data_IF_147952566952
#
_entry.id   IF_147952566952
#
_cell.length_a   1.000
_cell.length_b   1.000
_cell.length_c   1.000
_cell.angle_alpha   90.00
_cell.angle_beta   90.00
_cell.angle_gamma   90.00
#
_symmetry.space_group_name_H-M   'P 1'
#
loop_
_entity.id
_entity.type
_entity.pdbx_description
1 polymer ?
#
# COMPACT_ATOMS: atom_id res chain seq x y z
N UNK A 1 18.42 -15.39 -17.26
CA UNK A 1 17.98 -14.10 -16.57
C UNK A 1 19.00 -12.78 -16.55
N UNK A 2 20.09 -12.73 -16.60
CA UNK A 2 21.22 -11.55 -16.83
C UNK A 2 21.37 -11.56 -17.76
N UNK A 3 21.34 -11.65 -18.96
CA UNK A 3 21.21 -11.79 -20.43
C UNK A 3 19.82 -10.48 -20.79
N UNK A 4 19.07 -10.93 -19.95
CA UNK A 4 17.58 -10.36 -20.44
C UNK A 4 17.74 -9.09 -19.76
N UNK A 5 18.27 -8.63 -18.48
CA UNK A 5 18.75 -7.59 -17.86
C UNK A 5 19.56 -6.92 -18.72
N UNK A 6 20.43 -7.10 -18.58
CA UNK A 6 21.53 -6.52 -20.34
C UNK A 6 20.36 -6.25 -21.66
N UNK A 7 19.80 -6.88 -21.85
CA UNK A 7 19.10 -6.82 -22.49
C UNK A 7 18.46 -5.46 -22.76
N UNK A 8 17.16 -5.17 -21.16
CA UNK A 8 16.44 -3.90 -21.06
C UNK A 8 17.12 -2.73 -20.95
N UNK A 9 18.33 -2.95 -20.35
CA UNK A 9 19.04 -1.72 -20.36
C UNK A 9 19.81 -0.94 -21.90
N UNK A 10 20.17 -2.39 -22.35
CA UNK A 10 21.20 -1.84 -23.64
C UNK A 10 19.73 -1.78 -24.74
N UNK A 11 19.06 -2.76 -24.91
CA UNK A 11 18.46 -2.70 -26.12
C UNK A 11 16.71 -3.10 -26.13
N UNK A 12 16.09 -2.09 -25.44
CA UNK A 12 14.55 -1.84 -24.94
C UNK A 12 13.89 -1.58 -26.90
N UNK A 13 13.08 -2.14 -27.17
CA UNK A 13 12.56 -2.52 -28.52
C UNK A 13 10.98 -1.58 -28.52
N UNK A 14 11.36 -1.17 -29.76
CA UNK A 14 10.05 -0.03 -30.05
C UNK A 14 8.68 -0.93 -30.77
N UNK A 15 7.77 -1.78 -30.28
CA UNK A 15 6.99 -2.31 -30.90
C UNK A 15 5.72 -1.65 -31.16
N UNK A 16 5.25 -0.90 -32.35
CA UNK A 16 4.21 -0.40 -32.86
C UNK A 16 2.71 -0.87 -32.74
N UNK A 17 2.97 -2.18 -32.81
CA UNK A 17 1.81 -3.01 -33.02
C UNK A 17 1.19 -3.69 -31.54
N UNK A 18 2.33 -3.43 -30.95
CA UNK A 18 1.70 -4.01 -29.27
C UNK A 18 1.65 -2.57 -28.58
N UNK A 19 1.94 -1.72 -28.89
CA UNK A 19 1.60 -0.25 -28.45
C UNK A 19 0.29 0.11 -29.22
N UNK A 20 -0.43 -0.48 -30.25
CA UNK A 20 -1.59 0.35 -30.79
C UNK A 20 -2.71 -0.73 -30.18
N UNK A 21 -2.40 -1.78 -29.84
CA UNK A 21 -2.87 -2.77 -29.37
C UNK A 21 -3.35 -2.43 -28.01
N UNK A 22 -2.54 -2.24 -27.22
CA UNK A 22 -1.99 -1.48 -25.73
C UNK A 22 -3.29 -0.61 -25.63
N UNK A 23 -2.71 0.63 -26.26
CA UNK A 23 -3.69 1.68 -26.34
C UNK A 23 -5.42 1.52 -26.62
N UNK A 24 -5.77 0.62 -27.04
CA UNK A 24 -6.66 0.38 -28.08
C UNK A 24 -7.65 -0.59 -26.65
N UNK A 25 -6.79 -1.64 -26.78
CA UNK A 25 -7.74 -2.55 -25.40
C UNK A 25 -8.00 -1.49 -24.08
N UNK A 26 -6.81 -0.80 -23.67
CA UNK A 26 -6.98 -0.26 -22.39
C UNK A 26 -8.27 1.14 -22.42
N UNK A 27 -8.21 1.52 -23.31
CA UNK A 27 -9.66 2.48 -23.83
C UNK A 27 -10.97 2.07 -23.65
N UNK A 28 -10.56 0.34 -24.41
CA UNK A 28 -12.17 -0.41 -24.42
C UNK A 28 -11.95 -1.04 -22.59
N UNK A 29 -11.23 -0.99 -22.50
CA UNK A 29 -11.44 -1.83 -20.94
C UNK A 29 -11.91 -0.57 -19.98
N UNK A 30 -11.21 0.91 -19.97
CA UNK A 30 -11.82 2.01 -19.48
C UNK A 30 -13.36 2.40 -19.71
N UNK A 31 -13.49 2.12 -21.09
CA UNK A 31 -15.34 2.34 -21.03
C UNK A 31 -16.29 1.41 -20.69
N UNK A 32 -15.80 -0.04 -20.15
CA UNK A 32 -16.56 -1.21 -19.18
C UNK A 32 -16.30 -0.71 -17.83
N UNK A 33 -15.58 -0.07 -17.64
CA UNK A 33 -14.57 0.25 -15.30
C UNK A 33 -15.97 1.09 -15.17
N UNK A 34 -15.79 2.23 -16.14
CA UNK A 34 -16.82 3.60 -16.02
C UNK A 34 -18.17 3.03 -16.32
N UNK A 35 -18.56 1.86 -16.45
CA UNK A 35 -20.13 1.15 -16.19
C UNK A 35 -20.28 0.47 -14.57
N UNK A 36 -19.09 0.46 -14.01
CA UNK A 36 -19.07 0.01 -12.92
C UNK A 36 -19.63 1.00 -11.69
N UNK A 37 -20.30 1.02 -10.74
CA UNK A 37 -20.75 1.76 -10.09
C UNK A 37 -19.52 2.50 -8.78
N UNK A 38 -18.77 1.38 -8.40
CA UNK A 38 -17.43 1.25 -7.30
C UNK A 38 -16.12 2.02 -7.91
N UNK A 39 -15.89 2.32 -9.22
CA UNK A 39 -15.20 2.78 -10.04
C UNK A 39 -15.51 4.86 -9.89
N UNK A 40 -17.22 5.00 -9.87
CA UNK A 40 -17.15 5.97 -9.77
C UNK A 40 -16.80 6.46 -8.16
N UNK A 41 -16.80 5.86 -7.13
CA UNK A 41 -17.00 6.06 -6.01
C UNK A 41 -15.18 6.10 -5.10
N UNK A 42 -14.66 5.33 -5.93
CA UNK A 42 -13.32 4.54 -5.70
C UNK A 42 -12.16 6.22 -6.35
N UNK A 43 -13.05 6.52 -7.92
CA UNK A 43 -12.52 8.34 -8.73
C UNK A 43 -12.79 9.47 -6.92
N UNK A 44 -14.56 9.71 -7.23
CA UNK A 44 -14.61 10.66 -5.60
C UNK A 44 -13.84 10.19 -4.69
N UNK A 45 -13.42 9.17 -4.22
CA UNK A 45 -13.01 8.69 -2.99
C UNK A 45 -11.29 9.62 -3.33
N UNK A 46 -10.51 8.88 -3.96
CA UNK A 46 -9.60 9.01 -4.31
C UNK A 46 -8.91 10.77 -4.34
N UNK A 47 -9.97 11.24 -5.29
CA UNK A 47 -10.23 13.05 -5.65
C UNK A 47 -10.40 13.75 -4.21
N UNK A 48 -10.78 13.42 -3.65
CA UNK A 48 -11.19 14.20 -1.77
C UNK A 48 -9.64 13.69 -1.10
N UNK A 49 -9.41 12.30 -1.12
CA UNK A 49 -8.36 12.09 -0.23
C UNK A 49 -7.26 13.06 -0.68
N UNK A 50 -6.58 13.21 -1.74
CA UNK A 50 -5.52 14.09 -2.12
C UNK A 50 -6.16 15.69 -2.44
N UNK A 51 -7.56 15.70 -2.13
CA UNK A 51 -8.03 17.29 -2.49
C UNK A 51 -7.81 17.89 -3.99
N UNK A 52 -8.27 16.82 -4.99
CA UNK A 52 -7.96 17.09 -6.47
C UNK A 52 -6.68 17.66 -6.70
N UNK A 53 -5.73 17.17 -5.96
CA UNK A 53 -4.04 17.67 -6.51
C UNK A 53 -3.91 16.67 -8.04
N UNK A 54 -3.45 17.36 -8.88
CA UNK A 54 -3.24 17.23 -10.11
C UNK A 54 -2.22 16.30 -9.80
N UNK A 55 -0.94 15.86 -9.11
CA UNK A 55 0.09 14.96 -8.89
C UNK A 55 -0.57 13.85 -8.01
N UNK A 56 -2.12 13.49 -7.83
CA UNK A 56 -2.55 12.55 -7.26
C UNK A 56 -2.47 11.19 -7.79
N UNK A 57 -2.39 9.60 -6.76
CA UNK A 57 -2.48 8.93 -8.25
C UNK A 57 -3.55 8.31 -9.15
N UNK A 58 -3.53 7.80 -9.87
CA UNK A 58 -4.75 8.30 -11.21
C UNK A 58 -5.08 6.60 -10.77
N UNK A 59 -6.22 6.19 -9.54
CA UNK A 59 -6.72 5.05 -9.50
C UNK A 59 -7.46 4.29 -10.21
N UNK A 60 -8.28 5.45 -11.14
CA UNK A 60 -8.93 4.76 -12.40
C UNK A 60 -8.47 5.92 -13.65
N UNK A 61 -7.55 5.41 -14.27
CA UNK A 61 -7.51 5.48 -16.24
C UNK A 61 -8.59 6.22 -16.37
N UNK A 62 -8.71 7.10 -17.21
CA UNK A 62 -9.82 7.97 -18.08
C UNK A 62 -9.52 7.52 -19.56
N UNK A 63 -10.30 7.20 -20.58
CA UNK A 63 -9.81 6.74 -21.92
C UNK A 63 -9.12 8.28 -22.37
N UNK A 64 -9.16 9.27 -22.28
CA UNK A 64 -8.39 10.65 -22.80
C UNK A 64 -7.02 10.09 -22.03
N UNK A 65 -6.26 9.94 -21.39
CA UNK A 65 -5.49 9.74 -20.96
C UNK A 65 -4.51 8.55 -21.65
N UNK A 66 -4.92 7.78 -22.21
CA UNK A 66 -4.70 7.05 -23.12
C UNK A 66 -4.30 7.34 -25.00
N UNK A 67 -5.12 8.77 -25.19
CA UNK A 67 -4.96 9.70 -25.97
C UNK A 67 -3.46 10.49 -25.58
N UNK A 68 -2.98 10.81 -24.42
CA UNK A 68 -2.01 11.54 -24.68
C UNK A 68 -0.52 10.45 -24.53
N UNK A 69 -0.86 9.69 -24.32
CA UNK A 69 0.39 8.46 -24.76
C UNK A 69 1.07 8.51 -25.72
N UNK A 70 2.39 9.04 -25.95
CA UNK A 70 3.19 8.91 -26.94
C UNK A 70 4.30 8.23 -27.21
N UNK A 71 4.51 6.74 -28.11
CA UNK A 71 5.36 5.79 -27.93
C UNK A 71 6.79 6.18 -27.63
N UNK A 72 6.94 7.15 -28.24
CA UNK A 72 8.26 7.92 -28.32
C UNK A 72 9.16 8.26 -26.96
N UNK A 73 8.03 8.84 -26.68
CA UNK A 73 8.38 9.51 -25.10
C UNK A 73 8.14 8.52 -23.90
N UNK A 74 7.47 7.61 -23.75
CA UNK A 74 7.68 6.47 -23.09
C UNK A 74 9.19 5.71 -23.51
N UNK A 75 9.17 5.45 -24.74
CA UNK A 75 10.91 4.68 -24.31
C UNK A 75 11.96 6.02 -24.34
N UNK A 76 11.71 7.31 -24.59
CA UNK A 76 12.64 8.17 -23.80
C UNK A 76 12.68 8.01 -22.24
N UNK A 77 11.39 7.78 -22.10
CA UNK A 77 11.35 8.05 -19.99
C UNK A 77 12.20 6.86 -19.79
N UNK A 78 11.79 5.24 -20.25
CA UNK A 78 12.45 4.90 -19.97
C UNK A 78 14.16 4.50 -20.19
N UNK A 79 14.22 4.97 -20.84
CA UNK A 79 15.73 5.03 -21.39
C UNK A 79 16.53 6.18 -20.42
N UNK A 80 15.73 7.04 -20.04
CA UNK A 80 15.84 8.04 -18.79
C UNK A 80 16.26 7.45 -17.50
N UNK A 81 15.50 6.41 -17.51
CA UNK A 81 15.32 5.63 -15.70
C UNK A 81 16.05 4.38 -15.76
N UNK A 82 16.61 3.86 -16.69
CA UNK A 82 16.74 2.12 -16.84
C UNK A 82 18.10 2.40 -17.81
N UNK A 83 18.06 3.31 -18.45
CA UNK A 83 19.42 2.83 -19.52
C UNK A 83 21.04 3.60 -18.87
N UNK A 84 20.81 3.88 -17.02
CA UNK A 84 21.98 4.28 -17.02
C UNK A 84 21.77 3.43 -15.72
N UNK A 85 22.95 2.78 -15.24
CA UNK A 85 23.20 2.18 -14.15
C UNK A 85 23.65 2.37 -12.81
N UNK A 86 24.36 3.61 -13.17
CA UNK A 86 25.31 4.18 -11.77
C UNK A 86 24.67 4.77 -10.09
N UNK A 87 23.94 4.35 -9.80
CA UNK A 87 23.47 4.46 -8.89
C UNK A 87 22.43 2.76 -8.38
N UNK A 88 22.57 2.01 -9.10
CA UNK A 88 21.52 0.97 -9.03
C UNK A 88 22.21 -0.28 -8.25
N UNK A 89 21.74 -1.20 -7.25
CA UNK A 89 21.61 -2.21 -6.17
C UNK A 89 21.00 -3.27 -7.04
N UNK A 90 22.11 -4.66 -7.25
CA UNK A 90 21.82 -5.45 -7.95
C UNK A 90 22.03 -6.43 -6.99
N UNK A 91 20.99 -7.42 -6.52
CA UNK A 91 20.98 -8.07 -4.94
C UNK A 91 20.61 -9.71 -6.05
N UNK A 92 21.43 -10.37 -5.28
CA UNK A 92 21.04 -11.59 -5.68
C UNK A 92 21.31 -12.39 -4.32
N UNK A 93 20.00 -12.99 -4.89
CA UNK A 93 19.72 -14.86 -3.62
C UNK A 93 19.23 -16.12 -4.10
N UNK A 94 20.31 -16.69 -3.53
CA UNK A 94 19.86 -18.31 -3.83
C UNK A 94 21.15 -19.29 -3.52
N UNK A 95 21.17 -20.13 -4.36
CA UNK A 95 21.80 -21.01 -4.66
C UNK A 95 23.12 -21.10 -5.57
N UNK A 96 23.97 -19.93 -5.52
CA UNK A 96 24.71 -19.47 -6.58
C UNK A 96 26.51 -19.43 -6.46
N UNK A 97 26.73 -20.44 -7.41
CA UNK A 97 28.33 -20.87 -7.48
C UNK A 97 29.19 -19.66 -7.31
N UNK A 98 29.80 -19.35 -6.77
CA UNK A 98 30.78 -18.33 -6.67
C UNK A 98 31.34 -17.73 -7.95
N UNK A 99 32.33 -18.55 -8.84
CA UNK A 99 32.90 -18.52 -9.88
C UNK A 99 31.97 -18.18 -10.88
N UNK A 100 31.04 -19.05 -11.14
CA UNK A 100 29.93 -18.77 -12.71
C UNK A 100 29.51 -17.73 -12.21
N UNK A 101 28.96 -17.33 -10.44
CA UNK A 101 28.01 -16.23 -10.59
C UNK A 101 28.83 -14.77 -10.92
N UNK A 102 30.25 -14.75 -10.51
CA UNK A 102 30.99 -13.63 -11.06
C UNK A 102 31.37 -13.33 -12.00
N UNK A 103 31.45 -14.52 -12.93
CA UNK A 103 31.70 -14.59 -15.00
C UNK A 103 30.57 -13.52 -15.14
N UNK A 104 29.28 -14.89 -14.91
CA UNK A 104 27.96 -13.89 -15.28
C UNK A 104 27.59 -12.45 -14.84
N UNK A 105 28.11 -11.73 -13.54
CA UNK A 105 27.83 -10.15 -13.73
C UNK A 105 28.94 -9.83 -14.22
N UNK A 106 30.35 -9.72 -14.52
CA UNK A 106 31.01 -9.34 -15.08
C UNK A 106 30.57 -9.16 -16.44
N UNK A 107 30.05 -10.03 -17.01
CA UNK A 107 29.58 -10.13 -18.67
C UNK A 107 28.21 -9.34 -18.63
N UNK A 108 27.51 -9.27 -17.65
CA UNK A 108 25.77 -9.15 -17.97
C UNK A 108 25.61 -7.87 -17.11
N UNK A 109 26.06 -7.83 -16.04
CA UNK A 109 26.10 -6.61 -15.33
C UNK A 109 27.37 -5.24 -15.31
N UNK A 110 28.42 -5.49 -15.33
CA UNK A 110 29.54 -4.88 -15.38
C UNK A 110 29.89 -4.33 -16.25
N UNK A 111 29.32 -4.24 -17.68
CA UNK A 111 29.26 -4.58 -18.62
C UNK A 111 28.01 -3.13 -19.53
N UNK A 112 27.26 -3.12 -18.15
CA UNK A 112 25.76 -1.94 -18.90
C UNK A 112 26.32 -0.61 -18.52
N UNK A 113 25.77 0.65 -18.97
CA UNK A 113 26.39 1.59 -19.12
C UNK A 113 26.12 2.04 -18.06
N UNK A 114 27.05 3.14 -17.16
CA UNK A 114 27.65 3.78 -16.12
C UNK A 114 27.92 5.74 -16.41
N UNK A 115 27.34 6.51 -16.28
CA UNK A 115 27.50 7.88 -16.73
C UNK A 115 27.50 8.78 -14.93
N UNK A 116 27.59 7.67 -14.09
CA UNK A 116 28.22 8.77 -12.53
C UNK A 116 27.20 9.50 -12.03
N UNK A 117 25.67 9.79 -12.97
CA UNK A 117 24.72 10.26 -12.11
C UNK A 117 24.12 9.50 -10.79
N UNK A 118 23.83 10.66 -10.19
CA UNK A 118 23.26 10.22 -8.84
C UNK A 118 21.62 10.37 -8.78
N UNK A 119 21.08 9.56 -8.36
CA UNK A 119 19.36 9.33 -8.11
C UNK A 119 18.66 9.80 -7.00
N UNK A 120 18.07 10.65 -6.92
CA UNK A 120 17.35 11.10 -5.68
C UNK A 120 15.89 11.26 -6.14
N UNK A 121 15.18 11.31 -5.10
CA UNK A 121 13.49 11.35 -4.89
C UNK A 121 13.46 12.53 -4.57
N UNK A 122 12.15 13.19 -4.87
CA UNK A 122 11.78 14.58 -4.44
C UNK A 122 10.84 14.55 -3.81
N UNK A 123 10.43 15.24 -3.15
CA UNK A 123 8.70 15.36 -2.52
C UNK A 123 8.48 16.74 -2.90
N UNK A 124 7.48 15.95 -4.01
CA UNK A 124 6.58 16.64 -4.96
C UNK A 124 5.31 17.37 -3.97
N UNK A 125 5.18 17.86 -2.64
CA UNK A 125 4.45 18.33 -1.68
C UNK A 125 3.31 17.50 -1.62
N UNK A 126 2.57 16.55 -2.39
CA UNK A 126 1.13 15.78 -2.44
C UNK A 126 1.34 15.23 -1.05
N UNK A 127 0.11 15.11 -0.50
CA UNK A 127 -0.63 14.86 1.30
C UNK A 127 -2.05 15.06 1.19
N UNK A 128 -2.14 13.44 1.71
CA UNK A 128 -3.92 13.61 2.52
C UNK A 128 -4.56 14.45 2.65
N UNK A 129 -5.42 14.81 2.38
CA UNK A 129 -6.61 16.26 3.10
C UNK A 129 -6.91 16.03 4.47
N UNK A 130 -6.54 17.18 5.04
CA UNK A 130 -6.52 17.44 6.30
C UNK A 130 -7.81 17.86 6.70
N UNK A 131 -8.27 17.45 7.92
CA UNK A 131 -9.77 17.26 9.00
C UNK A 131 -10.59 16.21 8.59
N UNK A 132 -11.54 16.59 9.00
CA UNK A 132 -12.55 15.18 9.25
C UNK A 132 -13.87 15.88 7.56
N UNK A 133 -13.49 14.82 7.10
CA UNK A 133 -14.10 14.52 5.79
C UNK A 133 -14.81 13.18 5.47
N UNK A 134 -16.68 13.80 5.93
CA UNK A 134 -17.44 12.58 5.35
C UNK A 134 -17.85 12.77 3.55
N UNK A 135 -17.78 11.22 3.28
CA UNK A 135 -18.56 11.27 1.89
C UNK A 135 -19.27 10.30 1.25
N UNK A 136 -20.44 10.54 1.33
CA UNK A 136 -21.51 9.36 0.78
C UNK A 136 -21.57 9.25 -0.80
N UNK A 137 -21.87 8.33 -1.46
CA UNK A 137 -21.82 8.39 -2.83
C UNK A 137 -23.06 7.08 -2.89
N UNK A 138 -24.32 7.25 -3.75
CA UNK A 138 -25.23 6.59 -3.68
C UNK A 138 -25.14 6.51 -5.13
N UNK A 139 -24.76 5.10 -5.76
CA UNK A 139 -24.31 4.49 -7.31
C UNK A 139 -24.37 2.91 -6.94
N UNK A 140 -24.17 2.44 -6.35
CA UNK A 140 -24.41 0.99 -5.79
C UNK A 140 -25.07 0.18 -6.68
N UNK A 141 -25.27 -0.65 -7.48
CA UNK A 141 -26.47 -1.26 -7.97
C UNK A 141 -26.56 -2.42 -7.63
N UNK A 142 -25.95 -3.03 -6.48
CA UNK A 142 -26.39 -3.81 -5.46
C UNK A 142 -26.62 -3.53 -4.01
N UNK A 143 -27.84 -4.00 -3.37
CA UNK A 143 -27.86 -3.78 -2.07
C UNK A 143 -26.73 -4.03 -1.22
N UNK A 144 -25.77 -3.00 -1.68
CA UNK A 144 -24.48 -3.43 -0.20
C UNK A 144 -23.49 -2.46 -0.40
N UNK A 145 -22.71 -2.04 0.70
CA UNK A 145 -22.29 -0.59 0.76
C UNK A 145 -20.66 -1.02 1.13
N UNK A 146 -19.92 -0.10 1.18
CA UNK A 146 -18.87 -0.25 1.16
C UNK A 146 -18.31 0.73 1.94
N UNK A 147 -17.72 1.01 3.60
CA UNK A 147 -16.74 1.53 4.50
C UNK A 147 -15.58 2.29 4.08
N UNK A 148 -15.29 3.04 3.40
CA UNK A 148 -13.55 3.14 3.71
C UNK A 148 -13.17 4.43 5.02
N UNK A 149 -12.59 4.10 5.43
CA UNK A 149 -11.98 5.07 6.73
C UNK A 149 -10.70 5.15 6.65
N UNK A 150 -10.31 6.31 6.29
CA UNK A 150 -8.56 6.99 6.64
C UNK A 150 -8.49 7.55 7.31
N UNK A 151 -7.33 7.09 8.44
CA UNK A 151 -6.31 8.06 9.54
C UNK A 151 -5.32 8.15 9.29
N UNK A 152 -4.59 9.67 9.11
CA UNK A 152 -3.66 9.92 8.39
C UNK A 152 -3.08 10.80 9.25
N UNK A 153 -1.62 10.93 9.03
CA UNK A 153 -0.86 12.14 9.44
C UNK A 153 0.83 12.13 8.97
N UNK A 154 1.25 13.35 9.46
CA UNK A 154 2.67 12.89 9.46
C UNK A 154 3.27 12.65 10.66
N UNK A 155 4.68 11.77 10.83
CA UNK A 155 5.13 11.75 12.18
C UNK A 155 6.64 11.18 11.61
N UNK A 156 7.84 11.71 11.83
CA UNK A 156 8.80 10.97 11.60
C UNK A 156 8.95 9.48 11.86
N UNK A 157 9.27 8.67 10.63
CA UNK A 157 9.69 7.28 10.57
C UNK A 157 10.87 6.65 11.73
N UNK A 158 10.27 5.35 12.10
CA UNK A 158 11.38 4.75 12.49
C UNK A 158 10.25 3.26 11.85
N UNK A 159 11.28 2.03 12.54
CA UNK A 159 11.10 1.03 11.86
C UNK A 159 10.48 0.39 13.38
N UNK A 160 10.85 0.98 14.22
CA UNK A 160 9.95 0.92 15.78
C UNK A 160 8.07 1.31 15.71
N UNK A 161 8.18 2.41 14.53
CA UNK A 161 6.81 3.32 14.62
C UNK A 161 6.19 2.30 13.59
N UNK A 162 6.74 1.54 12.75
CA UNK A 162 5.79 1.11 11.63
C UNK A 162 5.56 -0.69 11.92
N UNK A 163 6.70 -1.13 13.15
CA UNK A 163 6.49 -2.60 14.00
C UNK A 163 4.72 -2.18 14.62
N UNK A 164 5.16 -1.58 15.37
CA UNK A 164 3.89 -0.70 16.68
C UNK A 164 2.19 -0.44 16.22
N UNK A 165 2.65 0.35 14.72
CA UNK A 165 1.28 0.41 13.75
C UNK A 165 1.11 -0.52 13.65
N UNK A 166 1.59 -1.40 12.81
CA UNK A 166 1.52 -2.44 12.10
C UNK A 166 0.37 -3.89 13.86
N UNK A 167 1.29 -3.82 14.74
CA UNK A 167 0.51 -4.58 15.45
C UNK A 167 -0.67 -4.25 16.36
N UNK A 168 -1.16 -2.81 15.61
CA UNK A 168 -2.20 -2.17 16.52
C UNK A 168 -3.38 -2.36 15.55
N UNK A 169 -2.80 -2.46 14.07
CA UNK A 169 -3.72 -2.80 12.90
C UNK A 169 -4.17 -4.57 13.05
N UNK A 170 -3.17 -5.38 13.20
CA UNK A 170 -3.65 -6.86 13.52
C UNK A 170 -4.48 -7.35 14.99
N UNK A 171 -4.12 -6.24 15.76
CA UNK A 171 -5.33 -6.28 16.69
C UNK A 171 -6.79 -6.25 16.74
N UNK A 172 -6.48 -4.65 15.95
CA UNK A 172 -8.09 -4.24 15.59
C UNK A 172 -8.74 -5.23 14.77
N UNK A 173 -7.52 -6.02 13.51
CA UNK A 173 -7.98 -6.81 13.03
C UNK A 173 -9.07 -8.03 13.59
N UNK A 174 -8.59 -8.36 14.56
CA UNK A 174 -9.09 -9.88 15.37
C UNK A 174 -10.28 -8.89 16.13
N UNK A 175 -10.42 -7.94 16.83
CA UNK A 175 -11.68 -7.19 17.34
C UNK A 175 -12.31 -6.91 16.00
N UNK A 176 -12.54 -6.49 14.82
CA UNK A 176 -12.94 -6.71 13.80
C UNK A 176 -13.52 -7.67 13.76
N UNK A 177 -12.84 -8.81 13.52
CA UNK A 177 -13.64 -10.16 13.38
C UNK A 177 -14.58 -10.38 14.12
N UNK A 178 -14.09 -10.42 15.79
CA UNK A 178 -15.16 -11.10 16.79
C UNK A 178 -16.32 -9.88 17.01
N UNK A 179 -15.98 -8.53 16.80
CA UNK A 179 -17.13 -7.74 17.19
C UNK A 179 -18.06 -7.49 16.05
N UNK A 180 -17.50 -7.09 14.74
CA UNK A 180 -18.17 -6.34 13.46
C UNK A 180 -19.05 -7.84 12.58
N UNK A 181 -18.13 -8.58 12.95
CA UNK A 181 -18.17 -9.79 12.07
C UNK A 181 -18.77 -11.14 12.70
N UNK A 182 -18.61 -11.15 13.55
CA UNK A 182 -19.36 -12.53 14.06
C UNK A 182 -20.28 -12.36 15.30
N UNK A 183 -20.23 -10.83 16.25
CA UNK A 183 -21.28 -10.10 16.92
C UNK A 183 -22.58 -9.56 16.24
N UNK A 184 -21.93 -8.71 15.61
CA UNK A 184 -22.65 -7.61 15.00
C UNK A 184 -23.20 -8.15 13.49
N UNK A 185 -22.82 -8.90 12.49
CA UNK A 185 -22.84 -10.06 12.02
C UNK A 185 -22.92 -8.93 10.58
N UNK A 186 -22.20 -7.77 10.83
CA UNK A 186 -22.38 -6.36 9.59
C UNK A 186 -21.42 -6.94 8.59
N UNK A 187 -20.57 -7.39 8.80
CA UNK A 187 -19.43 -7.72 7.57
C UNK A 187 -19.40 -9.31 7.56
N UNK A 188 -18.49 -9.66 6.37
CA UNK A 188 -18.44 -11.00 5.81
C UNK A 188 -16.68 -11.43 5.61
N UNK A 189 -16.30 -9.81 5.94
CA UNK A 189 -14.73 -10.05 5.80
C UNK A 189 -13.95 -7.87 5.38
N UNK A 190 -13.06 -7.84 4.66
CA UNK A 190 -12.60 -6.33 5.43
C UNK A 190 -11.49 -6.19 6.57
N UNK A 191 -11.04 -5.75 6.88
CA UNK A 191 -10.06 -4.81 7.75
C UNK A 191 -9.41 -3.44 7.92
N UNK A 192 -8.69 -3.48 8.89
CA UNK A 192 -7.66 -1.96 9.21
C UNK A 192 -6.49 -2.48 8.95
N UNK A 193 -5.98 -1.62 7.62
CA UNK A 193 -4.42 -2.15 7.08
C UNK A 193 -3.54 -0.51 7.63
N UNK A 194 -2.38 -0.81 8.40
CA UNK A 194 -1.16 0.71 8.36
C UNK A 194 -0.34 0.36 7.37
N UNK A 195 0.41 2.10 6.85
CA UNK A 195 1.65 1.98 6.70
C UNK A 195 2.05 3.42 6.86
N UNK A 196 3.13 3.18 7.95
CA UNK A 196 3.93 4.05 7.80
C UNK A 196 5.26 4.17 6.82
N UNK A 197 5.44 5.49 5.99
CA UNK A 197 6.44 5.57 4.87
C UNK A 197 7.10 6.56 5.45
N UNK A 198 8.48 6.25 4.56
CA UNK A 198 9.82 6.84 5.34
C UNK A 198 10.01 8.00 4.25
N UNK A 199 9.94 7.90 3.16
CA UNK A 199 9.96 8.59 2.02
C UNK A 199 9.28 8.67 0.94
N UNK A 200 8.74 10.10 -0.09
CA UNK A 200 9.85 10.99 -0.07
C UNK A 200 9.49 11.58 1.28
N UNK A 201 8.45 11.82 1.99
CA UNK A 201 8.48 12.36 3.48
C UNK A 201 8.04 11.51 4.12
N UNK A 202 8.25 11.52 5.75
CA UNK A 202 7.65 10.67 6.51
C UNK A 202 6.13 10.63 6.99
N UNK A 203 5.25 10.05 6.65
CA UNK A 203 3.96 10.23 6.97
C UNK A 203 3.51 8.94 7.67
N UNK A 204 2.62 8.36 8.32
CA UNK A 204 1.31 7.29 8.57
C UNK A 204 -0.35 7.53 8.07
N UNK A 205 -0.53 6.01 7.20
CA UNK A 205 -2.42 5.93 7.55
C UNK A 205 -2.42 4.72 7.80
N UNK A 206 -3.83 4.81 8.26
CA UNK A 206 -4.74 3.64 8.15
C UNK A 206 -5.99 3.65 7.48
N UNK A 207 -5.69 2.47 6.88
CA UNK A 207 -7.06 2.63 5.61
C UNK A 207 -7.62 1.42 6.34
N UNK A 208 -9.32 1.71 6.56
CA UNK A 208 -10.33 0.32 7.05
C UNK A 208 -11.34 0.62 5.54
N UNK A 209 -11.81 -0.80 5.20
CA UNK A 209 -12.39 -0.96 4.28
C UNK A 209 -13.27 -2.36 4.88
N UNK A 210 -14.57 -2.11 5.22
CA UNK A 210 -15.66 -2.60 5.49
C UNK A 210 -16.95 -2.88 4.68
N UNK A 211 -16.52 -4.06 3.51
CA UNK A 211 -18.08 -4.29 2.62
C UNK A 211 -19.06 -4.96 4.08
N UNK A 212 -20.41 -3.96 3.42
CA UNK A 212 -21.64 -4.28 4.21
C UNK A 212 -22.87 -4.02 3.50
N UNK A 213 -24.17 -4.70 4.67
CA UNK A 213 -25.61 -4.06 4.19
C UNK A 213 -25.59 -3.00 4.18
N UNK A 214 -26.36 -1.61 3.79
CA UNK A 214 -26.74 -0.66 3.75
C UNK A 214 -26.88 0.37 5.06
N UNK A 215 -28.15 -1.04 5.69
CA UNK A 215 -28.55 -0.63 7.09
C UNK A 215 -27.49 -1.02 8.17
N UNK A 216 -26.17 -2.01 7.61
CA UNK A 216 -25.24 -1.84 8.61
C UNK A 216 -23.83 -0.78 8.66
N UNK A 217 -23.97 0.74 7.90
CA UNK A 217 -23.08 1.46 7.72
C UNK A 217 -22.82 2.28 9.13
N UNK A 218 -24.11 3.01 9.79
CA UNK A 218 -23.64 3.11 10.91
C UNK A 218 -22.82 2.73 12.17
N UNK A 219 -23.74 1.07 12.19
CA UNK A 219 -24.00 0.33 12.91
C UNK A 219 -21.89 -0.12 13.29
N UNK A 220 -21.57 -0.06 11.95
CA UNK A 220 -19.95 -0.60 11.63
C UNK A 220 -18.94 0.55 11.76
N UNK A 221 -19.66 1.58 11.75
CA UNK A 221 -18.29 3.21 11.88
C UNK A 221 -18.21 3.21 13.13
N UNK A 222 -19.39 3.42 14.10
CA UNK A 222 -19.35 3.52 15.36
C UNK A 222 -18.81 2.01 16.02
N UNK A 223 -18.86 1.12 15.76
CA UNK A 223 -18.20 -0.06 16.11
C UNK A 223 -16.56 -0.13 16.27
N UNK A 224 -16.57 -0.33 14.92
CA UNK A 224 -14.85 0.51 14.58
C UNK A 224 -13.93 1.29 15.65
N UNK A 225 -14.76 2.63 15.50
CA UNK A 225 -14.45 3.54 16.24
C UNK A 225 -14.63 3.33 17.54
N UNK A 226 -15.34 2.69 18.47
CA UNK A 226 -14.89 2.44 19.36
C UNK A 226 -14.18 1.03 19.79
N UNK A 227 -13.35 -0.10 18.82
CA UNK A 227 -12.28 -0.17 19.02
C UNK A 227 -11.14 0.39 19.06
N UNK A 228 -11.28 1.13 18.46
CA UNK A 228 -10.13 2.25 18.04
C UNK A 228 -10.00 2.92 19.38
N UNK A 229 -10.87 3.35 20.13
CA UNK A 229 -11.11 4.10 21.27
C UNK A 229 -10.70 3.20 22.11
N UNK A 230 -11.12 2.00 22.42
CA UNK A 230 -10.60 0.93 23.11
C UNK A 230 -9.35 1.02 23.33
N UNK A 231 -8.60 0.20 22.23
CA UNK A 231 -7.13 0.62 22.03
C UNK A 231 -6.48 1.83 22.69
N UNK A 232 -7.21 3.13 22.26
CA UNK A 232 -6.24 4.46 23.00
C UNK A 232 -6.51 4.33 24.08
N UNK A 233 -7.58 3.94 25.03
CA UNK A 233 -7.93 4.20 26.63
C UNK A 233 -7.24 3.04 27.19
N UNK A 234 -7.15 1.87 26.93
CA UNK A 234 -6.71 0.44 27.62
C UNK A 234 -5.39 -0.20 27.10
N UNK A 235 -5.33 -0.13 26.19
CA UNK A 235 -4.17 -1.29 24.91
C UNK A 235 -4.92 -1.59 24.45
N UNK A 236 -4.75 -2.89 23.87
CA UNK A 236 -4.50 -4.13 23.38
C UNK A 236 -4.57 -5.42 24.42
N UNK A 237 -5.83 -6.49 24.89
CA UNK A 237 -5.69 -7.30 26.21
C UNK A 237 -4.03 -8.13 25.56
N UNK A 238 -3.64 -8.41 26.63
CA UNK A 238 -2.25 -9.21 26.63
C UNK A 238 -2.93 -10.70 26.00
N UNK A 239 -3.78 -11.19 25.64
CA UNK A 239 -4.51 -12.51 24.40
C UNK A 239 -4.38 -12.03 23.50
N UNK A 240 -5.22 -10.83 22.94
CA UNK A 240 -4.57 -10.70 21.65
C UNK A 240 -3.37 -9.94 21.13
N UNK A 241 -2.51 -9.59 21.68
CA UNK A 241 -1.53 -9.04 21.42
C UNK A 241 -0.17 -10.65 21.48
N UNK A 242 -0.68 -11.87 22.25
CA UNK A 242 0.61 -12.59 22.60
C UNK A 242 0.16 -13.48 21.35
N UNK A 243 -1.58 -13.95 20.87
CA UNK A 243 -1.91 -13.79 19.34
C UNK A 243 -0.94 -13.52 18.27
N UNK A 244 -1.53 -12.04 18.44
CA UNK A 244 -0.38 -11.55 17.11
C UNK A 244 1.47 -12.01 16.84
N UNK A 245 1.87 -11.91 18.17
CA UNK A 245 3.33 -12.15 18.47
C UNK A 245 3.55 -13.72 18.29
N UNK A 246 2.91 -14.32 18.39
CA UNK A 246 2.80 -16.05 18.03
C UNK A 246 2.60 -16.19 16.70
N UNK A 247 2.16 -15.35 16.07
CA UNK A 247 1.60 -15.40 14.71
C UNK A 247 2.61 -14.96 13.56
N UNK A 248 2.96 -13.73 13.90
CA UNK A 248 4.68 -13.22 13.02
C UNK A 248 5.53 -14.16 13.58
N UNK A 249 6.12 -14.35 14.63
CA UNK A 249 7.23 -15.17 14.79
C UNK A 249 6.98 -16.62 14.05
N UNK A 250 6.04 -17.36 14.12
CA UNK A 250 5.82 -18.63 13.31
C UNK A 250 6.14 -18.35 11.72
N UNK A 251 5.21 -16.93 11.25
CA UNK A 251 5.40 -16.45 9.51
C UNK A 251 6.91 -16.27 9.79
N UNK A 252 7.25 -15.68 10.29
CA UNK A 252 8.75 -15.60 10.51
C UNK A 252 9.78 -16.69 9.94
N UNK A 253 9.50 -17.72 11.09
CA UNK A 253 10.33 -19.03 10.81
C UNK A 253 9.92 -19.53 9.38
N UNK A 254 8.96 -19.20 8.73
CA UNK A 254 9.17 -20.07 7.33
C UNK A 254 9.74 -18.68 6.71
N UNK A 255 9.35 -17.81 6.82
CA UNK A 255 9.86 -16.36 5.71
C UNK A 255 11.24 -16.67 5.64
N UNK A 256 12.09 -16.43 6.66
CA UNK A 256 13.43 -16.70 6.56
C UNK A 256 14.01 -17.78 5.74
N UNK A 257 12.98 -19.04 5.01
CA UNK A 257 13.89 -19.83 4.15
C UNK A 257 13.46 -19.59 2.94
N UNK A 258 13.07 -18.85 2.27
CA UNK A 258 12.40 -18.09 1.43
C UNK A 258 13.70 -17.04 0.75
N UNK A 259 14.01 -17.27 -0.51
CA UNK A 259 14.88 -16.33 -1.15
C UNK A 259 14.10 -15.10 -1.47
N UNK A 260 13.17 -14.74 -1.09
CA UNK A 260 12.43 -13.20 -1.68
C UNK A 260 12.48 -12.33 -0.64
N UNK A 261 12.53 -13.21 0.72
CA UNK A 261 12.25 -12.67 1.88
C UNK A 261 13.72 -11.91 1.98
N UNK A 262 14.79 -12.55 1.92
CA UNK A 262 15.98 -12.18 1.97
C UNK A 262 16.21 -11.11 1.16
N UNK A 263 16.19 -11.17 -0.23
CA UNK A 263 15.96 -10.67 -1.28
C UNK A 263 15.34 -9.34 -1.22
N UNK A 264 14.06 -9.06 -0.41
CA UNK A 264 13.60 -7.86 0.14
C UNK A 264 14.32 -7.42 0.82
N UNK A 265 14.68 -7.75 1.94
CA UNK A 265 15.28 -7.21 3.37
C UNK A 265 16.95 -6.30 2.86
N UNK A 266 17.67 -7.57 1.80
CA UNK A 266 18.55 -6.78 1.68
C UNK A 266 18.40 -5.81 1.05
N UNK A 267 17.52 -5.39 -0.28
CA UNK A 267 17.29 -4.53 -0.92
C UNK A 267 16.76 -2.79 0.26
N UNK A 268 15.79 -3.47 1.54
CA UNK A 268 15.49 -2.56 2.23
C UNK A 268 16.90 -1.92 3.43
N UNK A 269 17.58 -2.96 3.30
CA UNK A 269 19.11 -2.75 4.07
C UNK A 269 19.84 -1.94 3.38
N UNK A 270 20.00 -1.85 1.71
CA UNK A 270 20.63 -1.43 1.26
C UNK A 270 20.22 -0.16 0.68
N UNK A 271 18.79 0.16 0.43
CA UNK A 271 18.37 1.04 -0.77
C UNK A 271 17.76 2.40 0.79
N UNK A 272 17.02 1.54 1.43
CA UNK A 272 15.98 2.41 2.47
C UNK A 272 17.00 2.63 3.45
N UNK A 273 18.30 1.81 3.99
CA UNK A 273 18.98 1.79 5.08
C UNK A 273 18.11 1.48 6.46
N UNK A 274 17.22 0.51 5.97
CA UNK A 274 16.70 -0.60 7.11
C UNK A 274 17.73 -1.08 7.81
N UNK A 275 17.77 -1.79 9.43
CA UNK A 275 18.27 -2.22 9.98
C UNK A 275 17.90 -4.01 9.77
N UNK A 276 19.95 -4.45 9.32
CA UNK A 276 19.74 -5.66 9.55
C UNK A 276 19.43 -6.37 10.70
N UNK A 277 19.61 -5.83 11.70
CA UNK A 277 19.39 -6.20 13.48
C UNK A 277 18.28 -6.84 13.34
N UNK A 278 17.32 -5.43 13.08
CA UNK A 278 15.55 -6.06 12.89
C UNK A 278 14.90 -7.16 11.80
N UNK A 279 16.20 -7.76 10.97
CA UNK A 279 15.71 -9.42 10.13
C UNK A 279 15.83 -10.10 11.21
N UNK A 280 17.51 -10.02 11.47
CA UNK A 280 17.99 -11.37 12.13
C UNK A 280 17.24 -11.62 13.07
N UNK A 281 17.43 -10.76 14.26
CA UNK A 281 17.06 -10.48 15.85
C UNK A 281 15.34 -10.67 15.67
N UNK A 282 14.39 -10.85 14.45
CA UNK A 282 12.99 -9.90 14.79
C UNK A 282 11.99 -10.62 15.89
N UNK A 283 12.46 -11.43 15.78
CA UNK A 283 11.90 -12.12 17.58
C UNK A 283 12.12 -11.55 18.49
N UNK A 284 13.29 -10.75 18.65
CA UNK A 284 13.79 -9.79 20.37
C UNK A 284 12.19 -8.59 20.07
N UNK A 285 12.51 -7.69 19.08
CA UNK A 285 11.66 -6.74 18.60
C UNK A 285 10.04 -6.86 18.92
N UNK A 286 9.73 -8.30 18.25
CA UNK A 286 8.67 -8.83 18.25
C UNK A 286 8.33 -8.89 20.08
N UNK A 287 8.98 -9.81 20.18
CA UNK A 287 8.42 -10.03 21.73
C UNK A 287 8.38 -8.90 22.91
N UNK A 288 9.17 -7.78 22.58
CA UNK A 288 9.75 -6.19 23.27
C UNK A 288 8.09 -5.61 23.29
N UNK A 289 7.48 -6.13 22.46
CA UNK A 289 5.91 -5.13 22.39
C UNK A 289 5.24 -4.86 23.41
N UNK A 290 4.62 -4.44 23.98
CA UNK A 290 3.94 -3.95 25.21
C UNK A 290 1.96 -3.23 24.92
N UNK A 291 1.13 -3.55 25.64
CA UNK A 291 -0.09 -3.04 25.46
C UNK A 291 0.27 -1.72 25.97
N UNK A 292 0.87 -0.82 26.40
CA UNK A 292 1.86 0.28 26.86
C UNK A 292 1.89 0.85 26.05
N UNK A 293 3.30 0.42 25.19
CA UNK A 293 3.54 0.98 23.62
C UNK A 293 2.44 1.34 22.76
N UNK A 294 1.94 0.37 22.53
CA UNK A 294 0.58 0.15 21.39
C UNK A 294 -0.44 1.20 21.85
N UNK A 295 -0.84 1.02 23.43
CA UNK A 295 -1.54 2.27 23.53
C UNK A 295 -1.37 3.54 23.58
N UNK A 296 0.53 3.78 23.87
CA UNK A 296 0.93 5.00 23.52
C UNK A 296 0.81 5.91 21.78
N UNK A 297 1.26 4.56 21.07
CA UNK A 297 1.16 4.33 19.45
C UNK A 297 -0.17 5.08 18.96
N UNK A 298 -1.16 4.20 19.31
CA UNK A 298 -2.24 4.53 19.47
C UNK A 298 -3.19 5.73 19.49
N UNK A 299 -2.35 6.53 20.63
CA UNK A 299 -3.04 7.89 20.70
C UNK A 299 -2.08 8.64 20.03
N UNK A 300 -1.47 8.56 19.30
CA UNK A 300 -0.25 8.93 18.34
C UNK A 300 -0.86 9.17 17.17
N UNK A 301 -1.08 7.87 16.41
CA UNK A 301 -1.85 7.85 14.89
C UNK A 301 -3.06 7.75 15.20
N UNK A 302 -4.09 7.96 15.80
CA UNK A 302 -5.54 8.06 16.11
C UNK A 302 -6.07 9.06 16.92
N UNK A 303 -5.34 10.75 16.52
CA UNK A 303 -5.16 12.03 16.68
C UNK A 303 -6.27 12.32 16.47
N UNK A 304 -6.94 11.97 15.57
CA UNK A 304 -8.61 12.53 15.75
C UNK A 304 -8.35 14.14 14.81
N UNK A 305 -7.59 14.53 14.16
CA UNK A 305 -6.90 15.19 13.27
C UNK A 305 -7.90 15.17 11.94
N UNK A 306 -6.82 14.24 11.46
CA UNK A 306 -7.07 14.19 9.81
C UNK A 306 -7.97 12.48 9.17
N UNK A 307 -9.48 12.66 9.16
CA UNK A 307 -10.07 11.29 9.15
C UNK A 307 -11.12 11.49 8.39
N UNK A 308 -11.03 10.75 7.37
CA UNK A 308 -11.68 10.62 5.39
C UNK A 308 -12.58 9.82 5.71
N UNK A 309 -13.84 9.70 6.06
CA UNK A 309 -14.81 8.32 5.98
C UNK A 309 -15.97 8.83 4.98
N UNK A 310 -15.36 7.57 3.84
CA UNK A 310 -16.21 7.17 2.35
C UNK A 310 -17.27 6.06 2.26
N UNK A 311 -18.42 6.74 2.29
CA UNK A 311 -19.50 5.22 2.16
C UNK A 311 -20.19 4.92 0.79
N UNK A 312 -19.98 3.97 0.20
CA UNK A 312 -20.80 3.85 -0.97
C UNK A 312 -21.84 3.12 -0.61
N UNK A 313 -23.13 3.67 -0.87
CA UNK A 313 -24.52 3.12 -0.82
C UNK A 313 -24.95 2.53 -2.38
N UNK A 314 -26.12 1.79 -1.68
CA UNK A 314 -27.05 1.85 -3.24
C UNK A 314 -27.24 2.83 -3.80
N UNK A 315 -27.79 3.03 -5.52
CA UNK A 315 -28.42 4.12 -5.86
C UNK A 315 -29.82 4.23 -5.42
N UNK A 316 -30.28 5.63 -5.26
CA UNK A 316 -31.84 5.83 -4.88
C UNK A 316 -32.22 5.46 -5.68
N UNK A 317 -33.55 4.11 -5.28
CA UNK A 317 -34.82 4.21 -5.96
C UNK A 317 -35.49 5.54 -6.68
N UNK A 318 -35.57 5.37 -7.35
CA UNK A 318 -36.17 6.51 -8.33
C UNK A 318 -37.58 6.31 -7.84
N UNK A 319 -38.88 6.66 -7.12
CA UNK A 319 -39.91 6.17 -7.06
C UNK A 319 -40.21 6.43 -8.27
N UNK A 320 -40.89 5.66 -9.43
CA UNK A 320 -41.77 5.81 -10.52
C UNK A 320 -42.87 6.03 -10.02
N UNK A 321 -43.18 7.23 -10.05
CA UNK A 321 -44.54 8.06 -9.87
C UNK A 321 -45.24 7.82 -10.86
#
# INVERSE_FOLDING_TARGET
MLQLLNLYVNAPRKDTSLYKSFIQKSKSQTKFMMANPQVTFIDSFYNTMFNKNPLAPVAIPKGEYYDAVNLDRCLEIYKERFGDVSDMNFVFVGSLPEKTTEELIEKYIASLPVSGKKFNYKDNGLRTAEGKIDIVVHKGKEEKALILAVYSGETPYSEDLALKAEAISEVLNIKIIEELREKIQGIYGGGIYSSVTKYPYSNYNYIAQLPCGPEKVDTLIIALNNEINNIKKQGPSAENLNKVKQQWIEQYKTQVKENGTWLSNLQSIIVEGESADRFINYEKYVNALTAEQLKATANLLFNGKNIITAVLKPEEKKDDK
#
